data_IF_514154102190
#
_entry.id   IF_514154102190
#
_cell.length_a   1.000
_cell.length_b   1.000
_cell.length_c   1.000
_cell.angle_alpha   90.00
_cell.angle_beta   90.00
_cell.angle_gamma   90.00
#
_symmetry.space_group_name_H-M   'P 1'
#
loop_
_entity.id
_entity.type
_entity.pdbx_description
1 polymer ?
#
# COMPACT_ATOMS: atom_id res chain seq x y z
N UNK A 1 -29.29 21.90 1.19
CA UNK A 1 -27.77 21.79 1.43
C UNK A 1 -27.35 21.27 0.33
N UNK A 2 -26.91 21.66 -0.50
CA UNK A 2 -25.93 21.09 -1.52
C UNK A 2 -25.04 20.29 -0.62
N UNK A 3 -25.19 18.77 -0.89
CA UNK A 3 -23.96 17.50 -0.67
C UNK A 3 -22.78 18.50 -1.56
N UNK A 4 -22.14 18.52 -0.72
CA UNK A 4 -20.75 18.55 -1.61
C UNK A 4 -19.85 17.21 -2.20
N UNK A 5 -19.61 17.07 -3.58
CA UNK A 5 -19.52 15.91 -3.65
C UNK A 5 -18.40 14.93 -2.63
N UNK A 6 -18.82 14.02 -2.25
CA UNK A 6 -17.91 13.73 -1.02
C UNK A 6 -17.15 12.85 -1.93
N UNK A 7 -15.67 13.57 -1.69
CA UNK A 7 -14.22 13.20 -2.08
C UNK A 7 -14.54 11.95 -2.63
N UNK A 8 -14.60 11.13 -3.37
CA UNK A 8 -14.18 9.88 -3.63
C UNK A 8 -13.56 9.02 -2.91
N UNK A 9 -13.90 7.98 -2.41
CA UNK A 9 -13.19 7.11 -1.33
C UNK A 9 -11.60 6.35 -2.31
N UNK A 10 -10.75 6.14 -1.85
CA UNK A 10 -9.56 5.47 -2.62
C UNK A 10 -10.00 3.93 -2.72
N UNK A 11 -9.98 3.80 -4.06
CA UNK A 11 -10.01 2.00 -4.53
C UNK A 11 -8.98 1.37 -4.46
N UNK A 12 -9.06 0.38 -4.38
CA UNK A 12 -7.73 -0.84 -3.87
C UNK A 12 -7.65 -1.86 -5.41
N UNK A 13 -6.95 -1.79 -6.27
CA UNK A 13 -6.74 -2.73 -7.03
C UNK A 13 -5.64 -3.39 -7.58
N UNK A 14 -5.84 -4.55 -8.30
CA UNK A 14 -4.76 -5.50 -8.53
C UNK A 14 -4.73 -6.55 -7.49
N UNK A 15 -3.81 -7.19 -7.63
CA UNK A 15 -3.43 -8.44 -7.47
C UNK A 15 -1.62 -8.30 -6.17
N UNK A 16 -1.86 -9.01 -5.29
CA UNK A 16 -0.24 -8.82 -4.51
C UNK A 16 0.53 -9.60 -5.30
N UNK A 17 1.55 -9.26 -5.44
CA UNK A 17 2.73 -9.99 -5.92
C UNK A 17 3.72 -10.40 -4.86
N UNK A 18 4.55 -11.35 -5.35
CA UNK A 18 5.70 -12.20 -4.76
C UNK A 18 6.57 -10.92 -4.67
N UNK A 19 7.05 -10.89 -2.69
CA UNK A 19 8.50 -9.91 -2.74
C UNK A 19 9.29 -10.25 -1.98
N UNK A 20 10.52 -10.60 -2.83
CA UNK A 20 11.91 -10.65 -2.17
C UNK A 20 13.14 -10.25 -1.99
N UNK A 21 13.06 -10.45 -0.42
CA UNK A 21 14.14 -9.77 0.23
C UNK A 21 15.30 -9.08 -0.05
N UNK A 22 15.60 -8.04 -0.02
CA UNK A 22 16.85 -7.34 -0.83
C UNK A 22 17.14 -7.73 -2.03
N UNK A 23 16.45 -7.89 -3.10
CA UNK A 23 16.27 -7.10 -4.36
C UNK A 23 16.19 -5.82 -4.85
N UNK A 24 16.02 -5.38 -3.79
CA UNK A 24 15.37 -3.42 -3.70
C UNK A 24 14.31 -3.43 -4.28
N UNK A 25 13.70 -2.45 -4.98
CA UNK A 25 12.19 -1.89 -5.04
C UNK A 25 11.54 -2.72 -6.15
N UNK A 26 10.54 -3.07 -5.78
CA UNK A 26 9.59 -4.24 -6.27
C UNK A 26 8.16 -3.80 -6.24
N UNK A 27 7.99 -4.17 -7.29
CA UNK A 27 5.99 -4.03 -7.28
C UNK A 27 4.91 -4.68 -6.47
N UNK A 28 4.41 -4.17 -5.75
CA UNK A 28 3.86 -5.03 -4.94
C UNK A 28 2.44 -5.90 -5.96
N UNK A 29 2.05 -5.16 -7.30
CA UNK A 29 1.20 -5.44 -7.86
C UNK A 29 -0.38 -4.91 -7.28
N UNK A 30 -0.36 -4.09 -5.78
CA UNK A 30 -1.70 -3.14 -5.40
C UNK A 30 -1.33 -1.85 -5.94
N UNK A 31 -2.65 -1.56 -6.62
CA UNK A 31 -3.10 -0.11 -6.97
C UNK A 31 -3.86 0.87 -6.71
N UNK A 32 -3.55 1.78 -6.13
CA UNK A 32 -4.74 2.66 -5.14
C UNK A 32 -5.18 4.01 -6.20
N UNK A 33 -6.53 3.47 -6.64
CA UNK A 33 -7.29 4.95 -7.24
C UNK A 33 -7.82 5.91 -6.66
N UNK A 34 -7.61 6.96 -7.07
CA UNK A 34 -8.43 8.15 -6.78
C UNK A 34 -7.69 8.27 -5.21
N UNK A 35 -6.71 8.69 -4.73
CA UNK A 35 -5.63 8.55 -3.41
C UNK A 35 -5.74 10.22 -3.37
N UNK A 36 -5.84 10.01 -2.26
CA UNK A 36 -6.19 12.04 -1.27
C UNK A 36 -4.93 12.18 -0.60
N UNK A 37 -4.97 13.26 0.34
CA UNK A 37 -3.52 13.48 0.74
C UNK A 37 -3.92 12.73 2.54
N UNK A 38 -4.89 12.09 2.58
CA UNK A 38 -4.92 11.46 3.64
C UNK A 38 -4.96 9.72 3.21
N UNK A 39 -4.37 9.58 2.33
CA UNK A 39 -4.01 8.01 2.03
C UNK A 39 -2.83 8.12 2.20
N UNK A 40 -2.49 6.70 3.71
CA UNK A 40 -1.15 6.40 3.59
C UNK A 40 -0.90 4.77 3.82
N UNK A 41 0.22 4.78 3.01
CA UNK A 41 0.56 3.32 2.70
C UNK A 41 1.46 2.95 3.76
N UNK A 42 1.77 1.78 4.24
CA UNK A 42 2.75 1.47 5.29
C UNK A 42 2.92 -0.23 4.87
N UNK A 43 4.18 -0.32 5.25
CA UNK A 43 4.65 -2.22 4.89
C UNK A 43 4.93 -2.87 6.54
N UNK A 44 4.81 -3.94 6.80
CA UNK A 44 5.80 -4.46 7.48
C UNK A 44 5.47 -6.08 7.47
N UNK A 45 6.89 -6.36 7.91
CA UNK A 45 7.57 -7.88 7.11
C UNK A 45 6.76 -8.35 9.15
N UNK A 46 7.10 -10.11 8.70
CA UNK A 46 6.64 -10.54 9.15
C UNK A 46 6.78 -10.30 10.70
N UNK A 47 8.58 -9.95 11.28
CA UNK A 47 8.75 -9.98 11.95
C UNK A 47 8.15 -7.86 13.14
N UNK A 48 7.74 -7.81 12.08
CA UNK A 48 7.03 -6.18 12.45
C UNK A 48 8.07 -5.18 12.00
N UNK A 49 9.30 -5.28 11.51
CA UNK A 49 9.81 -4.40 10.85
C UNK A 49 9.78 -3.69 9.69
N UNK A 50 9.22 -2.49 9.90
CA UNK A 50 8.60 -1.37 8.99
C UNK A 50 9.63 -1.04 7.56
N UNK A 51 8.74 -1.71 6.71
CA UNK A 51 9.81 -1.45 5.09
C UNK A 51 8.96 -0.20 4.36
N UNK A 52 10.31 0.37 3.70
CA UNK A 52 10.20 1.59 2.78
C UNK A 52 9.13 1.57 1.93
N UNK A 53 8.01 2.55 1.70
CA UNK A 53 6.78 1.90 1.39
C UNK A 53 6.30 3.24 0.49
N UNK A 54 6.65 3.50 -1.41
CA UNK A 54 5.79 4.47 -2.17
C UNK A 54 5.45 4.26 -2.98
N UNK A 55 3.99 5.59 -3.08
CA UNK A 55 4.03 5.35 -3.95
C UNK A 55 3.96 6.15 -5.58
N UNK A 56 3.30 5.08 -6.22
CA UNK A 56 3.28 6.08 -7.61
C UNK A 56 2.23 6.80 -8.46
N UNK A 57 3.01 8.30 -7.92
CA UNK A 57 1.62 8.99 -8.74
C UNK A 57 1.08 9.44 -9.45
N UNK A 58 1.74 8.61 -10.69
CA UNK A 58 1.11 7.94 -12.43
C UNK A 58 0.29 7.27 -12.46
N UNK A 59 0.62 6.31 -11.33
CA UNK A 59 -0.56 4.65 -11.41
C UNK A 59 -1.11 4.10 -10.35
N UNK A 60 -0.86 4.68 -9.28
CA UNK A 60 -1.42 4.83 -7.85
C UNK A 60 -0.70 2.95 -7.84
N UNK A 61 0.21 2.98 -7.70
CA UNK A 61 0.58 1.69 -7.57
C UNK A 61 1.71 1.57 -6.26
N UNK A 62 1.94 0.55 -5.72
CA UNK A 62 2.71 0.01 -4.56
C UNK A 62 4.04 -0.31 -4.97
N UNK A 63 4.95 0.59 -4.20
CA UNK A 63 6.56 -0.10 -4.47
C UNK A 63 6.82 -0.48 -3.16
N UNK A 64 7.35 -1.38 -2.81
CA UNK A 64 8.40 -1.96 -1.58
C UNK A 64 9.85 -2.08 -1.75
N UNK A 65 10.61 -1.43 -1.08
CA UNK A 65 11.60 -2.09 -1.07
C UNK A 65 12.12 -2.65 0.31
N UNK A 66 11.81 -4.03 -0.21
CA UNK A 66 12.59 -4.69 1.40
C UNK A 66 14.08 -5.08 1.71
N UNK A 67 14.66 -4.77 2.63
CA UNK A 67 16.00 -4.69 3.41
C UNK A 67 15.81 -6.68 2.68
N UNK A 68 18.02 -6.95 2.88
CA UNK A 68 18.30 -8.13 2.90
C UNK A 68 17.68 -9.21 4.20
N UNK A 69 17.25 -8.35 5.44
CA UNK A 69 17.05 -8.80 6.58
C UNK A 69 15.48 -8.98 7.03
N UNK A 70 14.81 -8.62 6.04
CA UNK A 70 13.07 -8.64 6.09
C UNK A 70 12.76 -10.51 5.81
N UNK A 71 11.87 -10.66 6.79
CA UNK A 71 11.39 -12.27 6.26
C UNK A 71 9.86 -12.28 5.76
N UNK A 72 9.52 -12.68 4.83
CA UNK A 72 8.36 -12.92 4.58
C UNK A 72 7.13 -13.19 4.95
N UNK A 73 6.05 -13.82 5.00
CA UNK A 73 5.26 -12.08 4.04
C UNK A 73 5.20 -11.35 4.69
N UNK A 74 5.09 -9.97 3.49
CA UNK A 74 4.82 -8.64 4.07
C UNK A 74 3.74 -8.02 4.03
N UNK A 75 3.22 -7.51 5.11
CA UNK A 75 2.23 -7.22 5.33
C UNK A 75 1.84 -5.61 5.09
N UNK A 76 1.33 -5.65 3.67
CA UNK A 76 0.76 -3.36 3.70
C UNK A 76 -0.24 -3.40 4.08
N UNK A 77 -0.19 -1.97 4.69
CA UNK A 77 -1.34 -1.36 5.47
C UNK A 77 -1.61 -0.06 5.08
N UNK A 78 -2.98 0.22 4.25
CA UNK A 78 -3.02 1.02 3.70
C UNK A 78 -4.41 2.08 4.72
N UNK A 79 -4.02 3.29 5.26
CA UNK A 79 -5.18 4.00 5.76
C UNK A 79 -5.31 5.66 5.00
N UNK A 80 -6.82 5.34 5.28
CA UNK A 80 -7.46 6.25 4.74
C UNK A 80 -8.87 7.48 5.53
N UNK A 81 -8.56 8.26 5.56
CA UNK A 81 -9.89 8.90 6.38
C UNK A 81 -11.42 9.14 5.79
N UNK A 82 -11.98 8.55 4.64
CA UNK A 82 -12.54 8.19 4.08
C UNK A 82 -12.97 6.90 3.90
N UNK A 83 -11.83 6.26 4.31
CA UNK A 83 -12.19 4.53 4.39
C UNK A 83 -12.80 4.13 5.65
N UNK A 84 -14.28 3.09 5.80
CA UNK A 84 -14.22 2.85 7.27
C UNK A 84 -13.23 2.48 8.11
N UNK A 85 -12.57 1.48 7.46
CA UNK A 85 -11.84 0.68 8.61
C UNK A 85 -9.92 0.67 6.86
N UNK A 86 -9.33 0.54 7.56
CA UNK A 86 -7.68 0.34 7.06
C UNK A 86 -7.83 -0.94 6.12
N UNK A 87 -7.24 -0.85 5.24
CA UNK A 87 -6.88 -1.95 4.19
C UNK A 87 -5.59 -2.79 4.35
N UNK A 88 -5.92 -3.98 4.65
CA UNK A 88 -4.43 -4.90 4.67
C UNK A 88 -4.69 -5.37 3.67
N UNK A 89 -3.41 -5.95 2.75
CA UNK A 89 -3.04 -6.65 2.05
C UNK A 89 -1.57 -7.28 2.34
N UNK A 90 -1.39 -8.75 2.59
CA UNK A 90 -0.67 -9.81 2.15
C UNK A 90 0.15 -9.77 1.07
N UNK A 91 1.73 -9.35 0.96
CA UNK A 91 2.02 -9.62 -0.25
C UNK A 91 3.36 -11.03 0.35
N UNK A 92 3.20 -12.21 -0.37
CA UNK A 92 3.93 -13.37 -0.03
C UNK A 92 5.64 -13.31 -0.51
#
# INVERSE_FOLDING_TARGET
MPVAPVPAQPTFSGTPKEIVPGEGKQDTGIIVANKNSDTKVTAKDKNGKDIPAEFNDKTGSIFLTPDKDVVGPITVTTTDKLLPAPITKSCL
#
